data_IF_323362713411
#
_entry.id   IF_323362713411
#
_cell.length_a   1.000
_cell.length_b   1.000
_cell.length_c   1.000
_cell.angle_alpha   90.00
_cell.angle_beta   90.00
_cell.angle_gamma   90.00
#
_symmetry.space_group_name_H-M   'P 1'
#
loop_
_entity.id
_entity.type
_entity.pdbx_description
1 polymer ?
#
# COMPACT_ATOMS: atom_id res chain seq x y z
N UNK A 1 -3.33 -23.78 -29.89
CA UNK A 1 -3.80 -23.61 -28.88
C UNK A 1 -3.99 -24.84 -27.78
N UNK A 2 -2.54 -25.27 -26.69
CA UNK A 2 -3.06 -26.10 -26.32
C UNK A 2 -4.10 -26.12 -25.13
N UNK A 3 -5.18 -26.88 -24.55
CA UNK A 3 -6.40 -26.63 -23.73
C UNK A 3 -5.21 -27.21 -22.51
N UNK A 4 -5.73 -26.25 -21.52
CA UNK A 4 -4.99 -26.75 -20.00
C UNK A 4 -5.59 -27.82 -19.76
N UNK A 5 -4.98 -28.88 -19.29
CA UNK A 5 -5.01 -29.82 -18.64
C UNK A 5 -5.68 -30.31 -17.45
N UNK A 6 -6.29 -30.89 -16.84
CA UNK A 6 -7.15 -31.65 -16.12
C UNK A 6 -6.57 -31.26 -14.57
N UNK A 7 -4.82 -31.59 -14.59
CA UNK A 7 -4.15 -31.19 -13.68
C UNK A 7 -3.66 -29.78 -13.73
N UNK A 8 -3.89 -28.84 -14.09
CA UNK A 8 -3.41 -27.37 -13.97
C UNK A 8 -4.85 -26.50 -13.63
N UNK A 9 -5.77 -27.10 -13.81
CA UNK A 9 -7.13 -27.06 -12.83
C UNK A 9 -7.65 -27.61 -11.74
N UNK A 10 -7.21 -28.73 -11.25
CA UNK A 10 -7.08 -29.02 -9.99
C UNK A 10 -6.26 -28.34 -9.30
N UNK A 11 -4.99 -28.05 -9.17
CA UNK A 11 -4.06 -27.39 -8.57
C UNK A 11 -4.32 -25.96 -8.20
N UNK A 12 -5.01 -25.45 -9.01
CA UNK A 12 -5.06 -23.75 -8.50
C UNK A 12 -6.58 -23.77 -8.09
N UNK A 13 -7.43 -24.74 -7.98
CA UNK A 13 -8.64 -24.60 -7.01
C UNK A 13 -8.27 -24.89 -5.99
N UNK A 14 -7.33 -26.43 -5.52
CA UNK A 14 -6.64 -26.68 -4.29
C UNK A 14 -6.09 -25.88 -3.31
N UNK A 15 -5.04 -25.09 -4.16
CA UNK A 15 -4.61 -24.01 -2.97
C UNK A 15 -5.74 -22.99 -2.22
N UNK A 16 -6.69 -22.38 -3.28
CA UNK A 16 -7.70 -21.71 -2.97
C UNK A 16 -8.76 -23.02 -1.77
N UNK A 17 -8.82 -23.90 -1.93
CA UNK A 17 -9.30 -24.84 -1.30
C UNK A 17 -9.03 -25.46 0.40
N UNK A 18 -7.69 -25.17 0.71
CA UNK A 18 -6.61 -25.63 1.65
C UNK A 18 -7.32 -24.25 2.27
N UNK A 19 -7.43 -23.08 2.23
CA UNK A 19 -7.74 -22.02 2.67
C UNK A 19 -8.88 -22.10 3.29
N UNK A 20 -9.88 -22.19 1.98
CA UNK A 20 -11.67 -22.90 2.15
C UNK A 20 -11.79 -23.56 2.90
N UNK A 21 -11.45 -24.65 3.07
CA UNK A 21 -11.42 -26.00 3.87
C UNK A 21 -11.13 -25.10 5.56
N UNK A 22 -9.98 -24.54 5.59
CA UNK A 22 -9.58 -23.81 6.44
C UNK A 22 -10.80 -23.19 7.60
N UNK A 23 -11.21 -22.04 6.80
CA UNK A 23 -12.28 -21.09 6.84
C UNK A 23 -13.87 -21.86 6.77
N UNK A 24 -14.59 -23.43 6.23
CA UNK A 24 -14.89 -23.98 6.27
C UNK A 24 -15.17 -24.62 7.86
N UNK A 25 -13.74 -25.26 8.38
CA UNK A 25 -13.69 -25.96 9.17
C UNK A 25 -13.72 -25.45 10.73
N UNK A 26 -12.89 -24.03 10.47
CA UNK A 26 -13.48 -23.26 11.88
C UNK A 26 -14.73 -22.61 11.51
N UNK A 27 -15.57 -22.67 10.72
CA UNK A 27 -16.89 -21.30 10.90
C UNK A 27 -17.94 -22.93 11.27
N UNK A 28 -17.73 -24.26 11.04
CA UNK A 28 -18.09 -25.22 11.66
C UNK A 28 -18.28 -25.62 13.49
N UNK A 29 -16.98 -24.73 13.82
CA UNK A 29 -16.59 -24.73 15.51
C UNK A 29 -15.63 -25.52 15.96
N UNK A 30 -15.51 -26.26 14.21
CA UNK A 30 -14.30 -27.38 14.92
C UNK A 30 -12.70 -26.78 14.65
N UNK A 31 -12.14 -27.01 15.90
CA UNK A 31 -10.50 -27.04 15.77
C UNK A 31 -10.04 -27.32 14.48
N UNK A 32 -8.94 -26.34 13.98
CA UNK A 32 -8.03 -26.42 12.86
C UNK A 32 -6.84 -27.57 13.22
N UNK A 33 -7.19 -28.94 12.97
CA UNK A 33 -5.98 -29.50 13.46
C UNK A 33 -5.10 -29.70 12.16
N UNK A 34 -4.20 -28.98 11.72
CA UNK A 34 -3.67 -28.61 10.57
C UNK A 34 -2.31 -29.87 11.17
N UNK A 35 -2.51 -30.82 11.23
CA UNK A 35 -0.96 -31.52 11.43
C UNK A 35 -0.41 -31.70 10.47
N UNK A 36 1.08 -32.57 10.50
CA UNK A 36 2.17 -32.66 10.10
C UNK A 36 1.88 -32.87 8.55
N UNK A 37 1.11 -34.05 8.50
CA UNK A 37 0.39 -34.94 7.06
C UNK A 37 -0.35 -34.18 6.52
N UNK A 38 -1.15 -33.25 7.02
CA UNK A 38 -1.60 -32.24 5.75
C UNK A 38 -0.64 -31.42 5.39
N UNK A 39 -0.12 -30.96 5.83
CA UNK A 39 1.44 -29.42 5.12
C UNK A 39 1.81 -30.63 4.61
N UNK A 40 2.48 -31.45 4.52
CA UNK A 40 3.19 -32.18 3.69
C UNK A 40 2.33 -32.55 2.38
N UNK A 41 0.95 -32.66 2.33
CA UNK A 41 0.03 -32.68 1.17
C UNK A 41 0.03 -31.79 -0.07
N UNK A 42 -0.26 -30.98 0.78
CA UNK A 42 -0.47 -29.14 0.49
C UNK A 42 1.27 -29.01 -0.32
N UNK A 43 2.22 -29.05 0.85
CA UNK A 43 3.25 -28.88 -0.39
C UNK A 43 3.61 -29.55 -1.50
N UNK A 44 3.25 -31.26 -1.21
CA UNK A 44 3.23 -32.25 -3.01
C UNK A 44 2.19 -31.25 -3.64
N UNK A 45 0.96 -31.05 -3.34
CA UNK A 45 0.28 -30.16 -4.48
C UNK A 45 0.99 -29.33 -5.09
N UNK A 46 1.55 -28.41 -3.83
CA UNK A 46 2.24 -27.26 -4.67
C UNK A 46 3.24 -27.52 -5.38
N UNK A 47 4.31 -28.27 -5.18
CA UNK A 47 5.16 -28.80 -5.97
C UNK A 47 4.80 -29.88 -7.10
N UNK A 48 3.70 -30.19 -7.37
CA UNK A 48 2.81 -30.89 -8.06
C UNK A 48 2.42 -29.69 -9.19
N UNK A 49 1.89 -28.66 -8.90
CA UNK A 49 1.59 -27.42 -9.85
C UNK A 49 2.07 -26.93 -10.75
N UNK A 50 1.70 -27.19 -11.91
CA UNK A 50 2.26 -26.53 -13.00
C UNK A 50 2.95 -25.38 -13.39
N UNK A 51 4.09 -25.18 -13.48
CA UNK A 51 4.62 -23.85 -13.69
C UNK A 51 3.70 -22.60 -14.58
N UNK A 52 3.37 -23.42 -15.34
CA UNK A 52 2.39 -22.91 -16.38
C UNK A 52 1.04 -22.04 -15.44
N UNK A 53 0.86 -22.91 -14.37
CA UNK A 53 -0.57 -22.05 -13.23
C UNK A 53 -0.03 -21.22 -12.54
N UNK A 54 0.86 -21.14 -12.78
CA UNK A 54 1.17 -19.67 -11.74
C UNK A 54 1.50 -18.54 -12.57
N UNK A 55 0.16 -17.42 -12.06
CA UNK A 55 0.70 -15.98 -12.58
C UNK A 55 1.78 -15.56 -12.94
N UNK A 56 2.92 -15.27 -14.13
CA UNK A 56 3.51 -14.21 -13.78
C UNK A 56 3.64 -13.25 -12.23
N UNK A 57 5.19 -13.31 -12.02
CA UNK A 57 4.72 -12.19 -11.10
C UNK A 57 4.90 -10.92 -11.79
N UNK A 58 4.22 -9.66 -11.12
CA UNK A 58 3.90 -8.62 -11.66
C UNK A 58 4.90 -7.26 -11.71
N UNK A 59 4.73 -6.72 -12.60
CA UNK A 59 6.51 -5.67 -12.83
C UNK A 59 6.14 -4.85 -11.66
N UNK A 60 6.80 -4.33 -10.81
CA UNK A 60 6.34 -3.52 -9.88
C UNK A 60 6.66 -2.32 -10.35
N UNK A 61 5.29 -1.18 -9.80
CA UNK A 61 5.23 0.21 -10.79
C UNK A 61 6.92 1.11 -9.97
N UNK A 62 7.50 1.78 -10.59
CA UNK A 62 9.04 2.54 -10.61
C UNK A 62 8.33 4.09 -10.55
N UNK A 63 9.26 4.59 -10.44
CA UNK A 63 8.95 6.02 -9.95
C UNK A 63 8.99 6.72 -11.24
N UNK A 64 9.56 6.35 -11.82
CA UNK A 64 9.52 7.06 -13.25
C UNK A 64 8.27 6.93 -13.86
N UNK A 65 7.96 5.82 -13.62
CA UNK A 65 6.20 5.54 -14.22
C UNK A 65 5.31 6.94 -13.40
N UNK A 66 5.67 7.31 -12.34
CA UNK A 66 4.63 8.18 -11.93
C UNK A 66 5.65 9.52 -12.21
N UNK A 67 6.62 9.36 -12.62
CA UNK A 67 7.05 10.87 -13.29
C UNK A 67 6.43 11.42 -14.83
N UNK A 68 6.06 9.68 -15.49
CA UNK A 68 5.32 10.17 -16.75
C UNK A 68 4.28 9.94 -16.54
N UNK A 69 3.15 9.89 -15.58
CA UNK A 69 2.15 10.02 -15.19
C UNK A 69 1.77 11.96 -14.66
N UNK A 70 2.72 12.37 -13.96
CA UNK A 70 2.93 13.71 -13.63
C UNK A 70 2.67 14.86 -14.92
N UNK A 71 4.09 14.47 -16.06
CA UNK A 71 4.00 14.81 -16.87
C UNK A 71 2.91 15.29 -17.93
N UNK A 72 2.40 13.57 -17.97
CA UNK A 72 1.40 13.89 -19.47
C UNK A 72 -0.05 14.11 -18.59
N UNK A 73 -0.61 14.25 -17.11
CA UNK A 73 -1.92 14.52 -16.89
C UNK A 73 -1.54 16.49 -16.98
N UNK A 74 -0.58 16.65 -16.69
CA UNK A 74 -0.39 18.37 -16.37
C UNK A 74 -0.92 18.95 -17.51
N UNK A 75 -0.33 18.06 -19.05
CA UNK A 75 -0.47 18.54 -20.47
C UNK A 75 -1.91 18.82 -20.98
N UNK A 76 -3.00 18.00 -20.17
CA UNK A 76 -4.38 17.29 -20.98
C UNK A 76 -5.16 18.65 -20.73
N UNK A 77 -5.32 19.83 -20.08
CA UNK A 77 -6.38 20.66 -19.72
C UNK A 77 -7.44 20.39 -18.87
N UNK A 78 -7.21 19.06 -18.38
CA UNK A 78 -8.34 18.54 -17.55
C UNK A 78 -7.82 18.66 -15.77
N UNK A 79 -7.85 20.14 -15.55
CA UNK A 79 -6.71 19.97 -14.11
C UNK A 79 -7.32 19.13 -12.67
N UNK A 80 -7.99 19.33 -12.75
CA UNK A 80 -9.71 18.80 -11.50
C UNK A 80 -9.00 17.44 -11.26
N UNK A 81 -9.21 16.92 -12.87
CA UNK A 81 -9.45 15.08 -12.38
C UNK A 81 -7.86 14.88 -12.41
N UNK A 82 -7.45 15.59 -13.06
CA UNK A 82 -5.70 14.69 -13.51
C UNK A 82 -5.09 15.18 -11.93
N UNK A 83 -5.10 16.20 -11.35
CA UNK A 83 -4.62 16.39 -9.80
C UNK A 83 -4.55 15.73 -9.14
N UNK A 84 -6.22 14.85 -9.17
CA UNK A 84 -7.21 13.84 -8.02
C UNK A 84 -6.12 12.92 -8.26
N UNK A 85 -6.00 12.42 -9.68
CA UNK A 85 -5.05 10.91 -10.11
C UNK A 85 -3.83 10.90 -9.73
N UNK A 86 -3.06 12.31 -9.80
CA UNK A 86 -1.24 12.08 -9.47
C UNK A 86 -1.61 12.06 -8.03
N UNK A 87 -2.23 13.32 -7.35
CA UNK A 87 -2.24 12.64 -5.95
C UNK A 87 -2.56 11.40 -5.44
N UNK A 88 -3.31 10.41 -6.21
CA UNK A 88 -3.58 9.06 -5.84
C UNK A 88 -2.69 8.31 -5.44
N UNK A 89 -2.17 8.51 -6.92
CA UNK A 89 -0.95 7.85 -7.44
C UNK A 89 0.08 7.44 -6.60
N UNK A 90 0.64 9.09 -6.34
CA UNK A 90 1.78 9.42 -5.17
C UNK A 90 1.33 9.43 -3.39
N UNK A 91 -0.07 8.94 -3.52
CA UNK A 91 -0.47 8.80 -2.27
C UNK A 91 -0.19 7.29 -2.08
N UNK A 92 -0.81 6.36 -2.89
CA UNK A 92 -0.75 4.78 -2.81
C UNK A 92 0.31 4.33 -2.83
N UNK A 93 1.55 4.95 -4.09
CA UNK A 93 3.12 4.58 -4.21
C UNK A 93 3.61 4.93 -2.83
N UNK A 94 3.65 5.78 -2.06
CA UNK A 94 4.67 6.49 -0.64
C UNK A 94 3.92 5.98 0.01
N UNK A 95 2.37 5.67 0.42
CA UNK A 95 1.88 5.06 1.72
C UNK A 95 1.58 3.74 1.34
N UNK A 96 1.82 3.13 0.27
CA UNK A 96 2.48 1.56 0.18
C UNK A 96 0.65 1.30 0.35
N UNK A 97 -0.37 1.81 -0.28
CA UNK A 97 -1.84 1.71 0.14
C UNK A 97 -2.06 0.90 -0.87
N UNK A 98 -3.48 0.21 0.17
CA UNK A 98 -4.48 -0.65 -1.38
C UNK A 98 -5.12 0.67 -1.77
N UNK A 99 -5.38 0.25 -3.17
CA UNK A 99 -6.51 1.17 -3.86
C UNK A 99 -8.13 1.58 -3.15
N UNK A 100 -8.23 0.26 -2.96
CA UNK A 100 -9.63 0.11 -2.11
C UNK A 100 -9.32 0.30 -0.95
N UNK A 101 -8.49 0.65 0.22
CA UNK A 101 -8.63 1.59 1.05
C UNK A 101 -8.79 3.07 1.11
N UNK A 102 -8.87 3.57 -0.51
CA UNK A 102 -9.07 4.84 -0.22
C UNK A 102 -9.88 5.46 -1.64
N UNK A 103 -10.31 4.63 -2.35
CA UNK A 103 -10.96 4.43 -4.03
C UNK A 103 -12.00 3.66 -3.90
N UNK A 104 -13.57 4.36 -3.92
CA UNK A 104 -14.54 3.70 -4.31
C UNK A 104 -14.56 2.57 -5.66
N UNK A 105 -15.52 1.41 -5.10
CA UNK A 105 -14.93 0.83 -6.58
C UNK A 105 -16.19 1.21 -7.88
N UNK A 106 -17.34 1.81 -7.28
CA UNK A 106 -18.70 2.68 -7.89
C UNK A 106 -18.59 4.02 -7.85
N UNK A 107 -18.67 4.52 -9.09
CA UNK A 107 -19.14 5.87 -9.20
C UNK A 107 -19.86 6.72 -8.91
N UNK A 108 -21.28 5.98 -8.22
CA UNK A 108 -22.14 6.95 -7.68
C UNK A 108 -21.88 7.14 -6.24
N UNK A 109 -21.84 8.65 -5.84
CA UNK A 109 -21.03 9.53 -4.62
C UNK A 109 -21.75 8.90 -3.34
N UNK A 110 -23.54 8.51 -3.47
CA UNK A 110 -24.46 8.16 -2.51
C UNK A 110 -23.87 7.14 -1.74
N UNK A 111 -22.87 5.97 -2.44
CA UNK A 111 -22.16 4.94 -1.91
C UNK A 111 -20.74 5.10 -1.01
N UNK A 112 -20.44 6.42 -1.21
CA UNK A 112 -19.33 7.09 -0.03
C UNK A 112 -19.32 6.87 1.14
N UNK A 113 -18.98 6.00 2.13
CA UNK A 113 -19.13 5.62 3.66
C UNK A 113 -17.86 6.38 3.71
N UNK A 114 -17.97 7.34 4.65
CA UNK A 114 -16.63 7.92 5.22
C UNK A 114 -16.54 7.16 6.41
N UNK A 115 -16.77 5.89 7.20
CA UNK A 115 -16.51 5.30 8.26
C UNK A 115 -14.97 4.04 7.35
N UNK A 116 -15.89 4.21 6.24
CA UNK A 116 -14.89 3.08 5.64
C UNK A 116 -13.60 3.95 4.12
N UNK A 117 -13.68 5.30 3.95
CA UNK A 117 -12.83 5.63 3.36
C UNK A 117 -12.15 7.19 4.05
N UNK A 118 -11.58 7.77 3.34
CA UNK A 118 -10.91 9.07 4.13
C UNK A 118 -11.52 10.31 3.16
N UNK A 119 -11.68 11.09 4.32
CA UNK A 119 -12.12 12.38 4.41
C UNK A 119 -10.81 13.42 4.40
N UNK A 120 -11.44 14.27 3.56
CA UNK A 120 -10.43 15.67 4.02
C UNK A 120 -9.84 15.92 5.03
N UNK A 121 -10.85 16.06 5.74
CA UNK A 121 -10.22 15.94 7.09
C UNK A 121 -9.24 15.29 8.26
N UNK A 122 -9.27 14.05 7.37
CA UNK A 122 -8.40 12.99 8.05
C UNK A 122 -7.25 13.29 7.60
N UNK A 123 -6.87 13.77 6.56
CA UNK A 123 -5.51 14.51 6.25
C UNK A 123 -5.18 15.79 6.82
N UNK A 124 -3.68 15.32 7.72
CA UNK A 124 -3.63 16.59 7.92
C UNK A 124 -2.06 17.09 6.89
N UNK A 125 -1.94 17.72 6.86
CA UNK A 125 -0.89 18.47 6.11
C UNK A 125 -0.35 20.27 6.68
N UNK A 126 0.75 19.88 7.18
CA UNK A 126 1.54 20.97 7.53
C UNK A 126 1.64 22.01 6.94
N UNK A 127 1.67 23.28 7.68
CA UNK A 127 1.92 24.36 6.12
C UNK A 127 3.63 24.22 5.32
N UNK A 128 3.16 24.76 4.78
CA UNK A 128 4.18 23.95 3.57
C UNK A 128 5.85 24.81 3.60
N UNK A 129 5.32 26.28 4.08
CA UNK A 129 6.89 27.09 4.75
C UNK A 129 7.79 25.94 5.27
N UNK A 130 7.25 24.86 5.79
CA UNK A 130 8.31 23.96 6.33
C UNK A 130 8.71 22.68 5.01
N UNK A 131 9.70 23.31 4.52
CA UNK A 131 10.26 22.14 3.67
C UNK A 131 10.33 20.87 3.89
N UNK A 132 10.36 20.80 5.13
CA UNK A 132 10.72 19.23 5.71
C UNK A 132 9.64 18.36 6.23
N UNK A 133 8.14 19.37 6.03
CA UNK A 133 7.27 19.09 7.04
C UNK A 133 6.61 17.73 6.18
N UNK A 134 5.83 16.74 6.90
CA UNK A 134 5.38 15.51 6.62
C UNK A 134 4.02 15.38 7.16
N UNK A 135 3.34 14.84 5.77
CA UNK A 135 1.61 14.52 5.80
C UNK A 135 1.29 13.48 6.49
N UNK A 136 0.11 13.41 7.40
CA UNK A 136 -0.03 12.43 7.96
C UNK A 136 -1.72 11.96 7.57
N UNK A 137 -2.49 10.52 7.20
CA UNK A 137 -3.03 10.64 6.64
C UNK A 137 -3.90 9.36 7.52
N UNK A 138 -5.02 9.33 8.18
CA UNK A 138 -5.83 8.68 8.77
C UNK A 138 -6.67 8.14 7.95
N UNK A 139 -6.54 6.48 7.94
CA UNK A 139 -7.32 5.67 7.11
C UNK A 139 -8.69 5.18 8.39
N UNK A 140 -9.63 5.36 7.51
CA UNK A 140 -10.81 5.24 8.68
C UNK A 140 -10.78 3.50 9.07
N UNK A 141 -10.59 2.71 8.06
CA UNK A 141 -10.63 1.22 7.90
C UNK A 141 -9.48 0.63 6.92
N UNK A 142 -8.37 -0.12 7.24
CA UNK A 142 -7.47 -0.91 6.43
C UNK A 142 -8.11 -2.19 6.38
N UNK A 143 -7.41 -3.52 5.89
CA UNK A 143 -7.52 -4.52 5.87
C UNK A 143 -7.40 -5.76 7.31
N UNK A 144 -6.22 -5.19 7.95
CA UNK A 144 -5.56 -5.53 9.06
C UNK A 144 -6.40 -4.74 10.20
N UNK A 145 -6.43 -3.79 10.65
CA UNK A 145 -7.10 -3.10 11.71
C UNK A 145 -8.41 -2.33 11.44
N UNK A 146 -9.19 -3.00 10.26
CA UNK A 146 -10.90 -2.97 10.46
C UNK A 146 -11.47 -1.63 10.36
N UNK A 147 -12.25 -1.19 11.60
CA UNK A 147 -12.97 -0.04 12.11
C UNK A 147 -11.54 0.81 12.90
N UNK A 148 -10.79 -0.11 13.24
CA UNK A 148 -9.61 1.05 14.25
C UNK A 148 -8.81 2.00 13.73
N UNK A 149 -8.61 1.54 12.06
CA UNK A 149 -8.33 2.30 11.22
C UNK A 149 -6.61 1.90 11.33
N UNK A 150 -5.88 3.03 10.67
CA UNK A 150 -4.44 3.16 10.99
C UNK A 150 -4.12 4.72 10.77
N UNK A 151 -3.22 5.30 10.89
CA UNK A 151 -2.67 6.08 9.71
C UNK A 151 -1.19 5.89 9.45
N UNK A 152 -1.06 6.89 7.61
CA UNK A 152 -0.43 6.51 7.46
C UNK A 152 0.82 7.70 7.42
N UNK A 153 1.91 7.88 7.37
CA UNK A 153 2.96 9.60 7.27
C UNK A 153 2.91 9.08 5.46
N UNK A 154 3.07 10.38 5.07
CA UNK A 154 3.86 10.67 3.67
C UNK A 154 5.17 11.77 3.97
N UNK A 155 6.21 11.51 3.55
CA UNK A 155 7.44 12.03 3.78
C UNK A 155 7.38 13.03 2.46
N UNK A 156 7.64 14.44 2.76
CA UNK A 156 8.10 15.41 1.92
C UNK A 156 9.40 15.72 1.07
N UNK A 157 9.52 14.99 0.00
CA UNK A 157 10.61 14.67 -0.87
C UNK A 157 10.92 15.47 -2.01
N UNK A 158 11.71 16.21 -2.22
CA UNK A 158 12.26 17.21 -3.05
C UNK A 158 12.60 16.68 -4.79
N UNK A 159 11.47 15.45 -5.13
CA UNK A 159 11.11 14.90 -6.68
C UNK A 159 9.85 15.48 -6.70
N UNK A 160 10.07 15.11 -8.16
CA UNK A 160 8.44 15.42 -8.70
C UNK A 160 7.33 14.56 -8.58
N UNK A 161 7.25 13.46 -8.23
CA UNK A 161 6.53 12.66 -7.93
C UNK A 161 6.19 13.03 -6.51
N UNK A 162 6.17 14.01 -5.75
CA UNK A 162 5.50 14.13 -4.16
C UNK A 162 4.33 13.83 -3.87
N UNK A 163 3.88 12.99 -2.98
CA UNK A 163 2.39 13.20 -2.50
C UNK A 163 2.22 14.18 -1.85
N UNK A 164 3.15 14.98 -0.72
CA UNK A 164 2.67 16.01 0.16
C UNK A 164 2.14 17.26 -0.98
N UNK A 165 3.13 17.26 -2.35
CA UNK A 165 2.94 18.60 -3.05
C UNK A 165 1.44 17.97 -4.14
N UNK A 166 1.26 16.89 -4.61
CA UNK A 166 0.26 16.33 -5.07
C UNK A 166 -1.16 16.66 -4.25
N UNK A 167 -1.14 16.47 -3.50
CA UNK A 167 -2.39 16.68 -2.58
C UNK A 167 -2.43 18.29 -2.02
N UNK A 168 -1.54 18.81 -1.82
CA UNK A 168 -2.14 20.11 -1.50
C UNK A 168 -2.45 21.21 -3.50
N UNK A 169 -1.92 20.64 -4.22
CA UNK A 169 -2.30 20.98 -5.40
C UNK A 169 -3.87 20.17 -6.03
N UNK A 170 -3.76 19.07 -5.80
CA UNK A 170 -5.15 18.28 -5.63
C UNK A 170 -6.26 19.48 -4.78
N UNK A 171 -5.83 19.20 -3.18
CA UNK A 171 -7.04 19.90 -2.50
C UNK A 171 -7.05 21.67 -3.08
N UNK A 172 -6.12 21.97 -3.34
CA UNK A 172 -6.27 23.56 -3.74
C UNK A 172 -7.02 23.54 -5.22
N UNK A 173 -6.76 22.67 -6.37
CA UNK A 173 -7.38 23.02 -7.57
C UNK A 173 -8.64 22.20 -7.77
N UNK A 174 -9.17 21.73 -6.53
CA UNK A 174 -10.36 21.28 -6.56
C UNK A 174 -11.57 22.12 -5.16
N UNK A 175 -10.59 22.63 -4.42
CA UNK A 175 -11.43 23.33 -3.86
C UNK A 175 -12.45 22.66 -2.31
N UNK A 176 -11.66 21.60 -2.24
CA UNK A 176 -12.71 20.61 -1.20
C UNK A 176 -12.50 21.09 0.23
N UNK A 177 -13.60 20.80 0.95
CA UNK A 177 -13.87 21.43 2.12
C UNK A 177 -13.89 19.77 2.92
N UNK A 178 -13.39 20.38 4.57
CA UNK A 178 -12.68 19.27 5.28
C UNK A 178 -13.91 17.94 5.43
N UNK A 179 -15.31 17.96 4.58
CA UNK A 179 -16.06 17.01 4.72
C UNK A 179 -16.28 16.49 3.65
N UNK A 180 -15.63 16.58 2.38
CA UNK A 180 -15.74 16.25 1.54
C UNK A 180 -14.52 15.02 1.36
N UNK A 181 -15.49 13.46 0.58
CA UNK A 181 -14.47 12.82 -0.01
C UNK A 181 -13.03 13.09 -0.18
N UNK A 182 -11.80 12.43 0.10
CA UNK A 182 -10.46 12.96 -0.31
C UNK A 182 -10.18 12.94 -1.68
N UNK A 183 -10.40 11.82 -2.11
CA UNK A 183 -10.32 11.72 -3.87
C UNK A 183 -11.50 12.29 -4.91
N UNK A 184 -12.47 13.59 -4.10
CA UNK A 184 -13.12 14.17 -4.93
C UNK A 184 -12.88 15.36 -6.18
N UNK A 185 -12.80 15.47 -6.95
CA UNK A 185 -13.06 16.39 -8.14
C UNK A 185 -14.42 17.26 -8.77
N UNK A 186 -14.62 17.81 -8.81
CA UNK A 186 -15.39 18.73 -9.50
C UNK A 186 -15.46 18.53 -11.28
N UNK A 187 -16.43 18.26 -11.79
CA UNK A 187 -16.66 18.21 -12.94
C UNK A 187 -17.79 19.41 -14.03
N UNK A 188 -17.29 19.82 -15.00
CA UNK A 188 -17.33 20.80 -15.50
C UNK A 188 -18.98 21.33 -15.14
N UNK A 189 -19.73 20.45 -15.21
CA UNK A 189 -21.35 20.99 -14.56
C UNK A 189 -21.64 20.98 -13.34
N UNK A 190 -20.23 21.66 -12.20
CA UNK A 190 -20.18 21.43 -10.71
C UNK A 190 -20.65 20.45 -10.42
N UNK A 191 -20.71 19.30 -10.56
CA UNK A 191 -21.11 18.28 -9.79
C UNK A 191 -20.45 17.53 -9.05
N UNK A 192 -19.40 17.22 -7.23
CA UNK A 192 -19.10 16.78 -6.77
C UNK A 192 -18.64 15.03 -7.76
N UNK A 193 -17.72 14.61 -8.06
CA UNK A 193 -17.63 13.37 -8.07
C UNK A 193 -16.24 12.64 -7.58
N UNK A 194 -16.43 11.53 -7.18
CA UNK A 194 -15.68 10.77 -5.85
C UNK A 194 -14.41 10.19 -7.40
N UNK A 195 -13.07 10.06 -7.80
CA UNK A 195 -12.96 9.05 -8.15
C UNK A 195 -12.79 7.52 -7.76
N UNK A 196 -13.24 7.04 -8.80
CA UNK A 196 -13.36 5.46 -8.46
C UNK A 196 -11.83 4.37 -8.93
N UNK A 197 -11.68 3.50 -8.57
CA UNK A 197 -10.98 2.75 -9.03
C UNK A 197 -10.57 2.57 -10.28
N UNK A 198 -11.42 2.29 -11.00
CA UNK A 198 -11.90 2.12 -12.59
C UNK A 198 -11.49 3.37 -13.30
N UNK A 199 -11.30 4.63 -12.70
CA UNK A 199 -11.44 5.62 -13.76
C UNK A 199 -9.33 5.80 -13.64
N UNK A 200 -9.19 5.58 -11.86
CA UNK A 200 -8.01 5.81 -11.79
C UNK A 200 -6.74 4.73 -12.53
N UNK A 201 -7.48 3.82 -12.56
CA UNK A 201 -6.63 2.83 -13.00
C UNK A 201 -6.56 2.78 -14.70
N UNK A 202 -7.71 2.91 -15.56
CA UNK A 202 -8.26 3.87 -17.01
C UNK A 202 -6.90 4.90 -17.18
N UNK A 203 -6.83 5.97 -16.58
CA UNK A 203 -6.07 6.89 -16.47
C UNK A 203 -4.72 6.71 -16.31
N UNK A 204 -4.03 5.56 -15.50
CA UNK A 204 -2.86 5.47 -15.31
C UNK A 204 -2.12 4.30 -16.59
N UNK A 205 -2.84 3.78 -17.21
CA UNK A 205 -3.04 2.82 -18.02
C UNK A 205 -2.59 3.32 -19.18
N UNK A 206 -3.95 4.41 -19.85
CA UNK A 206 -3.81 5.21 -21.09
C UNK A 206 -2.16 6.19 -20.84
N UNK A 207 -1.95 6.79 -20.04
CA UNK A 207 -0.40 7.25 -19.93
C UNK A 207 0.75 6.26 -20.23
N UNK A 208 0.42 5.33 -19.26
CA UNK A 208 1.89 4.28 -19.11
C UNK A 208 1.75 3.62 -21.09
N UNK A 209 0.37 2.79 -21.05
CA UNK A 209 0.59 2.46 -22.87
C UNK A 209 1.30 3.19 -24.01
N UNK A 210 0.89 4.25 -23.87
CA UNK A 210 1.35 5.63 -24.72
C UNK A 210 3.05 5.54 -24.65
N UNK A 211 4.02 5.47 -23.23
CA UNK A 211 5.02 5.41 -22.98
C UNK A 211 5.62 3.74 -23.42
N UNK A 212 4.88 2.93 -24.29
CA UNK A 212 5.23 1.25 -24.50
C UNK A 212 5.05 0.81 -23.33
N UNK A 213 4.32 1.15 -21.89
CA UNK A 213 4.42 0.40 -20.44
C UNK A 213 3.08 -0.51 -20.35
N UNK A 214 2.96 -1.76 -20.76
CA UNK A 214 2.02 -2.17 -20.69
C UNK A 214 1.57 -2.96 -19.46
N UNK A 215 0.89 -2.55 -18.74
CA UNK A 215 0.36 -2.81 -17.39
C UNK A 215 -1.17 -3.20 -17.63
N UNK A 216 -1.19 -4.66 -17.81
CA UNK A 216 -2.74 -5.59 -17.83
C UNK A 216 -3.76 -5.04 -16.85
N UNK A 217 -4.92 -5.17 -17.48
CA UNK A 217 -5.89 -4.75 -16.43
C UNK A 217 -5.89 -5.15 -14.66
N UNK A 218 -5.18 -6.51 -14.59
CA UNK A 218 -5.77 -7.82 -13.58
C UNK A 218 -4.30 -7.43 -12.84
N UNK A 219 -3.28 -6.20 -13.09
CA UNK A 219 -1.94 -6.21 -12.38
C UNK A 219 -2.32 -4.72 -11.52
N UNK A 220 -3.15 -3.98 -11.81
CA UNK A 220 -2.94 -2.85 -10.95
C UNK A 220 -4.39 -2.93 -9.94
N UNK A 221 -5.27 -4.27 -9.96
CA UNK A 221 -6.13 -4.51 -9.27
C UNK A 221 -6.28 -5.39 -8.14
N UNK A 222 -4.89 -5.56 -7.80
CA UNK A 222 -4.14 -5.85 -6.83
C UNK A 222 -4.20 -4.92 -5.57
N UNK A 223 -4.30 -5.27 -4.22
CA UNK A 223 -4.61 -4.21 -3.39
C UNK A 223 -3.12 -3.63 -3.14
N UNK A 224 -1.92 -3.67 -4.34
CA UNK A 224 -0.82 -3.05 -4.01
C UNK A 224 -0.52 -2.31 -5.55
N UNK A 225 -0.68 -1.01 -5.65
CA UNK A 225 0.83 -0.66 -6.43
C UNK A 225 1.60 -1.34 -5.82
N UNK A 226 2.31 -2.39 -6.23
CA UNK A 226 3.68 -2.64 -5.92
C UNK A 226 4.70 -1.77 -6.13
N UNK A 227 4.78 -0.99 -5.18
CA UNK A 227 6.23 -0.48 -4.94
C UNK A 227 7.35 -1.09 -4.64
N UNK A 228 7.96 -1.33 -5.17
CA UNK A 228 9.01 -2.92 -5.08
C UNK A 228 9.33 -2.80 -3.17
N UNK A 229 8.78 -3.43 -2.44
CA UNK A 229 9.36 -3.55 -0.97
C UNK A 229 10.93 -4.27 -0.97
N UNK A 230 11.86 -3.73 -1.39
CA UNK A 230 12.82 -3.46 -1.77
C UNK A 230 13.14 -2.18 -1.77
N UNK A 231 13.53 -2.05 -0.48
CA UNK A 231 14.06 -0.93 0.01
C UNK A 231 15.92 -1.03 -1.12
N UNK A 232 16.32 -0.34 -1.82
CA UNK A 232 17.78 -0.51 -2.41
C UNK A 232 18.43 0.09 -1.16
N UNK A 233 19.69 -0.35 -0.57
CA UNK A 233 20.59 0.45 0.34
C UNK A 233 21.42 1.31 -0.51
N UNK A 234 20.80 2.22 -1.35
CA UNK A 234 21.06 3.68 -1.84
C UNK A 234 21.92 3.73 -0.69
N UNK A 235 23.30 3.75 -0.23
CA UNK A 235 23.93 4.51 0.30
C UNK A 235 23.61 6.02 1.27
N UNK A 236 23.05 5.96 2.04
CA UNK A 236 22.77 7.36 2.62
C UNK A 236 24.50 7.11 3.57
N UNK A 237 25.05 8.36 3.01
CA UNK A 237 26.02 9.21 3.44
C UNK A 237 25.49 9.50 4.55
N UNK A 238 26.32 9.55 5.97
CA UNK A 238 25.54 9.48 7.04
C UNK A 238 25.44 10.82 7.24
N UNK A 239 24.25 11.95 7.99
CA UNK A 239 24.08 13.31 8.09
C UNK A 239 24.50 12.91 9.59
N UNK A 240 25.44 13.63 10.50
CA UNK A 240 26.22 13.28 11.69
C UNK A 240 25.85 14.81 12.33
N UNK A 241 24.62 14.78 12.99
CA UNK A 241 24.56 15.24 14.65
C UNK A 241 22.90 15.20 14.89
N UNK A 242 23.01 14.40 16.38
CA UNK A 242 22.03 15.13 17.43
C UNK A 242 20.90 14.69 16.89
N UNK A 243 20.80 13.38 17.89
CA UNK A 243 19.26 12.71 18.33
C UNK A 243 18.28 12.52 17.84
N UNK A 244 17.72 11.96 17.11
CA UNK A 244 16.85 11.30 16.67
C UNK A 244 16.56 9.91 16.46
N UNK A 245 16.00 8.92 17.70
CA UNK A 245 15.61 7.51 17.91
C UNK A 245 14.30 7.13 16.20
N UNK A 246 14.89 6.60 15.05
CA UNK A 246 13.66 6.22 14.26
C UNK A 246 13.08 5.23 14.59
N UNK A 247 11.91 4.92 15.16
CA UNK A 247 10.75 4.11 15.64
C UNK A 247 10.00 3.48 14.11
N UNK A 248 10.84 2.25 13.58
CA UNK A 248 10.45 1.28 12.58
C UNK A 248 8.95 0.44 13.94
N UNK A 249 7.59 0.40 13.95
CA UNK A 249 6.81 -0.32 14.01
C UNK A 249 6.60 -1.53 12.53
N UNK A 250 7.16 -2.51 13.35
CA UNK A 250 7.00 -3.50 12.16
C UNK A 250 6.28 -5.04 12.47
N UNK A 251 5.22 -4.52 12.15
CA UNK A 251 3.78 -5.79 12.50
C UNK A 251 4.41 -6.61 11.10
N UNK A 252 4.27 -8.17 11.59
CA UNK A 252 4.22 -8.77 10.78
C UNK A 252 5.76 -9.81 10.43
N UNK A 253 6.59 -10.17 11.28
CA UNK A 253 7.24 -11.26 11.84
C UNK A 253 7.26 -11.42 13.44
N UNK A 254 5.98 -11.94 13.80
CA UNK A 254 6.24 -12.66 15.29
C UNK A 254 4.72 -12.89 16.07
N UNK A 255 4.62 -14.16 15.67
CA UNK A 255 3.11 -15.01 16.17
C UNK A 255 3.35 -15.72 16.86
N UNK A 256 5.45 -16.26 17.57
CA UNK A 256 5.64 -16.36 18.63
C UNK A 256 6.55 -15.18 19.04
N UNK A 257 6.57 -15.17 20.71
CA UNK A 257 7.56 -14.07 21.50
C UNK A 257 6.61 -12.48 21.44
N UNK A 258 6.80 -12.71 23.11
CA UNK A 258 6.02 -11.48 23.99
C UNK A 258 5.65 -10.32 23.72
N UNK A 259 4.74 -9.43 23.65
CA UNK A 259 4.82 -8.09 23.14
C UNK A 259 5.35 -6.58 23.69
N UNK A 260 6.38 -6.91 24.37
CA UNK A 260 7.58 -5.62 24.71
C UNK A 260 8.80 -5.93 24.32
N UNK A 261 9.43 -6.45 22.75
CA UNK A 261 10.58 -6.65 22.63
C UNK A 261 10.44 -5.53 20.42
N UNK A 262 11.38 -4.80 20.64
CA UNK A 262 11.18 -4.14 19.48
C UNK A 262 13.03 -4.47 18.89
N UNK A 263 13.05 -4.46 17.24
CA UNK A 263 14.33 -4.43 16.84
C UNK A 263 14.89 -3.64 16.24
N UNK A 264 15.84 -2.65 16.43
CA UNK A 264 16.81 -2.11 15.88
C UNK A 264 17.69 -2.05 14.79
N UNK A 265 18.23 -1.77 13.90
CA UNK A 265 18.68 -1.81 12.92
C UNK A 265 19.95 -0.80 12.99
N UNK A 266 21.04 -1.41 12.97
CA UNK A 266 22.52 -0.67 12.46
C UNK A 266 22.90 -1.22 11.74
N UNK A 267 23.71 -0.40 10.65
CA UNK A 267 24.26 -0.71 9.53
C UNK A 267 24.54 -2.23 9.37
N UNK A 268 25.72 -2.45 10.57
CA UNK A 268 26.58 -3.78 10.51
C UNK A 268 25.92 -4.75 11.31
N UNK A 269 24.96 -4.30 12.67
CA UNK A 269 24.39 -5.72 13.72
C UNK A 269 22.96 -5.00 13.94
N UNK A 270 22.32 -6.52 14.55
CA UNK A 270 20.93 -6.87 15.22
C UNK A 270 21.08 -6.53 16.65
N UNK A 271 20.09 -5.70 16.74
CA UNK A 271 19.93 -5.13 18.62
C UNK A 271 18.98 -5.75 19.18
N UNK A 272 18.48 -7.05 20.10
CA UNK A 272 17.17 -6.78 20.44
C UNK A 272 17.28 -6.43 21.89
N UNK A 273 16.20 -5.31 22.26
CA UNK A 273 16.36 -5.21 23.55
C UNK A 273 14.84 -5.20 24.49
N UNK A 274 14.28 -5.45 25.63
CA UNK A 274 13.08 -5.67 26.31
C UNK A 274 13.35 -4.09 26.49
N UNK A 275 11.41 -3.58 26.63
CA UNK A 275 11.27 -2.38 27.72
C UNK A 275 11.31 -3.25 29.24
N UNK A 276 12.33 -2.78 29.46
CA UNK A 276 11.85 -2.28 31.34
C UNK A 276 11.91 -0.96 31.47
N UNK A 277 10.90 -0.94 32.51
CA UNK A 277 10.80 0.78 32.44
C UNK A 277 11.01 1.24 33.43
N UNK A 278 12.70 1.61 33.07
CA UNK A 278 13.11 2.52 33.79
C UNK A 278 14.22 3.09 32.62
N UNK A 279 14.92 4.52 32.99
CA UNK A 279 15.73 5.33 31.90
C UNK A 279 16.81 4.14 31.75
N UNK A 280 17.75 4.15 30.27
CA UNK A 280 18.85 3.14 30.07
C UNK A 280 19.74 3.79 30.66
N UNK A 281 20.49 3.64 31.46
CA UNK A 281 22.29 3.24 31.61
C UNK A 281 22.82 2.53 30.69
N UNK A 282 23.98 2.78 29.91
CA UNK A 282 24.47 2.20 29.31
C UNK A 282 25.16 0.90 29.41
N UNK A 283 24.57 -0.28 29.27
CA UNK A 283 25.16 -1.39 29.61
C UNK A 283 25.54 -2.67 28.60
N UNK A 284 27.05 -2.83 28.53
CA UNK A 284 27.67 -3.89 26.87
C UNK A 284 27.01 -4.43 26.49
N UNK A 285 26.60 -4.67 25.18
CA UNK A 285 25.92 -5.32 24.38
C UNK A 285 26.70 -6.68 24.27
N UNK A 286 26.12 -7.74 23.89
CA UNK A 286 26.49 -9.03 23.87
C UNK A 286 26.31 -9.11 22.33
N UNK A 287 27.48 -9.69 21.44
CA UNK A 287 27.14 -9.76 19.57
C UNK A 287 26.74 -11.20 20.20
N UNK A 288 25.66 -11.61 19.72
CA UNK A 288 25.33 -12.78 19.26
C UNK A 288 25.70 -12.70 17.39
N UNK A 289 26.37 -13.90 17.50
CA UNK A 289 27.17 -14.28 15.84
C UNK A 289 25.98 -15.66 15.34
#
# INVERSE_FOLDING_TARGET
MLRPSWAEKLAVQLEQSSLQLKILVTTKGFGWCGGIRLREVLNGVERATPTLSFRPERVPVKVEWLNLLHNDLDNTGRGAFNSCVTACADLVFYGQLRLGEVLLHSPLTTNYNSSKLPLVCDLNIPHISDHKSSAKLRLPCSKTHQARGESVVLINHDIKSNAVQAFFHHLKENNLSPGDPLFAYWLPDKLLHVLTKKEFLKSCNSVWSRSGIKVTHSELEAPHIISPRVFPLMSLKPWVDGNQTLFLSIGEICTLWHPSMYIVYMPDKVYMNELTGGIPRPTRYHSIE
#
